data_IF_725666390835
#
_entry.id   IF_725666390835
#
_cell.length_a   1.000
_cell.length_b   1.000
_cell.length_c   1.000
_cell.angle_alpha   90.00
_cell.angle_beta   90.00
_cell.angle_gamma   90.00
#
_symmetry.space_group_name_H-M   'P 1'
#
loop_
_entity.id
_entity.type
_entity.pdbx_description
1 polymer ?
#
# COMPACT_ATOMS: atom_id res chain seq x y z
N UNK A 1 11.76 1.47 39.83
CA UNK A 1 11.75 0.75 38.90
C UNK A 1 10.23 0.92 38.23
N UNK A 2 9.54 0.76 38.63
CA UNK A 2 7.99 1.18 37.51
C UNK A 2 7.93 2.87 37.07
N UNK A 3 8.36 3.88 37.53
CA UNK A 3 9.00 5.45 37.45
C UNK A 3 9.59 5.50 35.99
N UNK A 4 10.85 4.62 36.53
CA UNK A 4 12.02 4.30 34.76
C UNK A 4 11.29 3.73 33.67
N UNK A 5 10.15 2.93 33.55
CA UNK A 5 9.21 2.28 32.55
C UNK A 5 8.24 2.97 32.01
N UNK A 6 7.54 4.01 32.71
CA UNK A 6 6.82 5.40 32.57
C UNK A 6 7.54 6.17 31.67
N UNK A 7 8.81 6.55 32.19
CA UNK A 7 9.16 7.49 31.64
C UNK A 7 10.24 7.29 30.29
N UNK A 8 10.06 5.79 29.90
CA UNK A 8 10.91 5.54 28.44
C UNK A 8 9.54 5.14 27.54
N UNK A 9 8.47 4.85 28.31
CA UNK A 9 7.05 4.48 27.31
C UNK A 9 7.03 6.20 26.70
N UNK A 10 6.96 6.80 27.94
CA UNK A 10 6.57 8.53 27.12
C UNK A 10 7.38 9.33 26.28
N UNK A 11 8.67 8.63 26.40
CA UNK A 11 9.49 8.89 25.62
C UNK A 11 9.55 8.52 24.25
N UNK A 12 8.75 6.82 23.74
CA UNK A 12 8.65 6.46 22.80
C UNK A 12 7.51 6.72 22.66
N UNK A 13 6.76 7.08 22.84
CA UNK A 13 5.20 7.72 22.70
C UNK A 13 5.40 9.15 21.89
N UNK A 14 6.58 10.01 22.70
CA UNK A 14 6.84 11.24 22.36
C UNK A 14 7.05 11.38 20.47
N UNK A 15 8.50 9.99 20.97
CA UNK A 15 9.06 10.40 19.54
C UNK A 15 8.72 9.71 18.25
N UNK A 16 7.27 8.81 18.43
CA UNK A 16 6.25 8.45 17.60
C UNK A 16 5.33 9.34 17.37
N UNK A 17 5.15 10.22 17.96
CA UNK A 17 3.99 11.47 17.68
C UNK A 17 5.18 12.48 16.58
N UNK A 18 6.67 12.21 17.28
CA UNK A 18 7.24 13.58 16.41
C UNK A 18 7.43 12.97 14.69
N UNK A 19 7.26 11.83 14.96
CA UNK A 19 7.41 11.55 13.45
C UNK A 19 6.82 11.65 12.60
N UNK A 20 5.00 11.69 13.34
CA UNK A 20 3.76 11.85 12.55
C UNK A 20 3.52 12.77 12.43
N UNK A 21 3.77 13.87 13.32
CA UNK A 21 3.35 15.37 13.41
C UNK A 21 4.39 15.88 12.03
N UNK A 22 5.71 15.77 12.14
CA UNK A 22 6.21 16.30 10.47
C UNK A 22 6.19 16.52 9.15
N UNK A 23 5.09 15.74 9.05
CA UNK A 23 4.70 15.72 7.32
C UNK A 23 3.83 17.07 7.13
N UNK A 24 3.57 18.44 6.91
CA UNK A 24 3.20 18.83 6.12
C UNK A 24 2.86 18.99 5.20
N UNK A 25 1.45 19.19 4.88
CA UNK A 25 1.01 18.92 3.29
C UNK A 25 1.34 19.76 2.47
N UNK A 26 2.81 19.02 1.92
CA UNK A 26 2.95 20.09 0.38
C UNK A 26 1.93 19.66 -0.10
N UNK A 27 1.08 20.70 -0.93
CA UNK A 27 0.28 20.64 -1.95
C UNK A 27 1.01 20.71 -3.32
N UNK A 28 0.69 19.36 -3.59
CA UNK A 28 1.96 19.24 -5.18
C UNK A 28 1.01 19.37 -5.90
N UNK A 29 0.62 20.29 -6.33
CA UNK A 29 -0.28 20.26 -8.01
C UNK A 29 1.49 20.12 -9.30
N UNK A 30 1.77 18.80 -8.85
CA UNK A 30 2.56 18.62 -9.86
C UNK A 30 1.39 17.78 -10.95
N UNK A 31 1.91 17.72 -12.66
CA UNK A 31 1.35 16.99 -13.43
C UNK A 31 1.27 14.95 -13.03
N UNK A 32 0.33 15.25 -13.50
CA UNK A 32 0.10 13.28 -12.62
C UNK A 32 1.84 12.46 -13.10
N UNK A 33 2.39 12.41 -11.95
CA UNK A 33 3.68 11.30 -11.90
C UNK A 33 3.38 10.25 -12.64
N UNK A 34 4.12 10.45 -13.56
CA UNK A 34 3.90 9.15 -14.75
C UNK A 34 3.55 7.75 -13.89
N UNK A 35 2.67 7.13 -14.04
CA UNK A 35 2.70 5.80 -13.92
C UNK A 35 3.89 5.09 -14.04
N UNK A 36 4.46 5.12 -12.40
CA UNK A 36 5.50 4.01 -12.41
C UNK A 36 5.07 2.85 -12.88
N UNK A 37 5.55 2.28 -14.20
CA UNK A 37 5.70 1.08 -14.36
C UNK A 37 6.34 0.39 -13.90
N UNK A 38 5.15 -0.59 -12.70
CA UNK A 38 6.12 -1.22 -11.83
C UNK A 38 6.87 -2.26 -13.16
N UNK A 39 7.96 -1.80 -13.17
CA UNK A 39 9.19 -2.62 -14.10
C UNK A 39 9.05 -4.02 -13.64
N UNK A 40 8.89 -5.12 -14.25
CA UNK A 40 9.16 -6.36 -13.69
C UNK A 40 10.38 -7.17 -13.60
N UNK A 41 11.47 -5.76 -13.78
CA UNK A 41 12.43 -5.73 -12.90
C UNK A 41 12.88 -6.19 -11.80
N UNK A 42 12.04 -5.32 -11.05
CA UNK A 42 12.09 -5.46 -9.31
C UNK A 42 12.30 -6.74 -8.72
N UNK A 43 10.98 -8.02 -9.20
CA UNK A 43 11.39 -9.09 -8.85
C UNK A 43 12.71 -9.95 -9.19
N UNK A 44 13.16 -9.52 -10.28
CA UNK A 44 14.29 -10.10 -11.00
C UNK A 44 15.50 -9.66 -10.23
N UNK A 45 15.54 -8.60 -9.82
CA UNK A 45 16.78 -8.01 -9.05
C UNK A 45 16.93 -8.41 -7.66
N UNK A 46 15.56 -8.94 -6.78
CA UNK A 46 15.15 -9.61 -6.20
C UNK A 46 15.61 -10.79 -5.87
N UNK A 47 15.13 -11.96 -7.14
CA UNK A 47 16.08 -13.26 -6.93
C UNK A 47 17.74 -13.34 -7.55
N UNK A 48 17.86 -12.34 -8.35
CA UNK A 48 19.94 -12.35 -8.11
C UNK A 48 20.66 -11.73 -6.71
N UNK A 49 19.67 -11.42 -5.78
CA UNK A 49 20.10 -10.70 -4.70
C UNK A 49 19.78 -12.49 -3.55
N UNK A 50 18.93 -12.40 -3.57
CA UNK A 50 18.79 -13.80 -2.57
C UNK A 50 19.22 -15.47 -3.20
N UNK A 51 19.95 -15.58 -4.62
CA UNK A 51 20.25 -16.19 -5.23
C UNK A 51 22.10 -15.77 -4.45
N UNK A 52 22.35 -14.97 -4.48
CA UNK A 52 24.01 -14.60 -3.95
C UNK A 52 23.84 -14.73 -2.33
N UNK A 53 22.82 -14.41 -1.71
CA UNK A 53 22.96 -14.70 -0.39
C UNK A 53 22.70 -16.07 0.47
N UNK A 54 22.15 -16.99 -0.89
CA UNK A 54 22.41 -18.10 -0.20
C UNK A 54 21.51 -18.08 1.10
N UNK A 55 20.67 -17.87 1.66
CA UNK A 55 20.04 -18.04 3.15
C UNK A 55 18.72 -18.49 2.97
N UNK A 56 17.64 -19.07 3.99
CA UNK A 56 16.37 -19.44 3.80
C UNK A 56 15.97 -18.03 4.19
N UNK A 57 16.42 -17.31 5.20
CA UNK A 57 15.42 -16.04 5.34
C UNK A 57 15.21 -15.09 4.32
N UNK A 58 16.56 -15.09 3.33
CA UNK A 58 16.11 -14.10 1.72
C UNK A 58 15.60 -15.06 0.89
N UNK A 59 15.23 -16.38 0.62
CA UNK A 59 14.45 -17.43 0.01
C UNK A 59 12.87 -16.85 0.46
N UNK A 60 12.57 -16.79 2.15
CA UNK A 60 11.56 -16.22 2.60
C UNK A 60 10.90 -15.17 2.34
N UNK A 61 12.09 -14.07 2.22
CA UNK A 61 11.97 -12.44 1.77
C UNK A 61 10.99 -12.60 0.31
N UNK A 62 11.61 -12.92 -0.59
CA UNK A 62 11.42 -13.53 -2.02
C UNK A 62 9.76 -14.18 -2.22
N UNK A 63 9.36 -15.17 -1.39
CA UNK A 63 8.31 -15.47 -1.30
C UNK A 63 6.81 -14.93 -1.10
N UNK A 64 7.28 -13.89 -0.17
CA UNK A 64 6.68 -12.95 0.60
C UNK A 64 6.50 -12.00 -0.98
N UNK A 65 7.58 -11.32 -1.48
CA UNK A 65 7.63 -10.41 -2.14
C UNK A 65 6.89 -10.85 -3.61
N UNK A 66 6.79 -12.00 -4.03
CA UNK A 66 5.95 -12.74 -4.97
C UNK A 66 4.65 -12.14 -4.83
N UNK A 67 4.38 -12.82 -3.60
CA UNK A 67 2.94 -12.77 -2.86
C UNK A 67 2.39 -11.73 -2.86
N UNK A 68 3.05 -10.25 -2.60
CA UNK A 68 2.59 -9.33 -2.64
C UNK A 68 2.85 -8.52 -4.21
N UNK A 69 3.35 -8.89 -5.21
CA UNK A 69 3.34 -8.49 -6.82
C UNK A 69 1.74 -8.68 -6.94
N UNK A 70 1.64 -10.43 -6.74
CA UNK A 70 0.16 -10.92 -6.82
C UNK A 70 -0.93 -10.43 -6.63
N UNK A 71 -0.85 -9.66 -4.76
CA UNK A 71 -1.95 -9.13 -4.50
C UNK A 71 -2.24 -7.71 -4.94
N UNK A 72 -0.77 -6.77 -5.68
CA UNK A 72 -0.74 -5.63 -6.71
C UNK A 72 -1.50 -5.78 -7.66
N UNK A 73 -1.26 -6.87 -8.37
CA UNK A 73 -1.62 -7.40 -9.53
C UNK A 73 -3.44 -7.37 -9.15
N UNK A 74 -4.10 -7.91 -8.04
CA UNK A 74 -5.21 -8.22 -8.13
C UNK A 74 -5.95 -7.29 -7.51
N UNK A 75 -5.15 -6.42 -7.13
CA UNK A 75 -5.96 -4.73 -6.98
C UNK A 75 -5.78 -3.81 -8.41
N UNK A 76 -4.63 -4.00 -9.46
CA UNK A 76 -5.05 -3.47 -10.01
C UNK A 76 -6.04 -3.80 -11.14
N UNK A 77 -6.43 -5.04 -11.01
CA UNK A 77 -7.22 -5.85 -12.45
C UNK A 77 -8.47 -5.05 -11.43
N UNK A 78 -8.87 -5.35 -10.39
CA UNK A 78 -10.21 -4.68 -9.39
C UNK A 78 -10.10 -3.28 -9.34
N UNK A 79 -9.31 -2.32 -9.57
CA UNK A 79 -9.10 -0.91 -10.26
C UNK A 79 -9.66 -0.45 -11.57
N UNK A 80 -9.10 -1.27 -12.55
CA UNK A 80 -9.78 -1.52 -13.83
C UNK A 80 -11.29 -1.52 -13.64
N UNK A 81 -11.42 -2.88 -13.31
CA UNK A 81 -13.26 -2.93 -13.17
C UNK A 81 -14.03 -2.22 -12.34
N UNK A 82 -13.20 -1.28 -11.71
CA UNK A 82 -13.96 -0.12 -11.01
C UNK A 82 -14.62 0.90 -12.08
N UNK A 83 -13.67 0.95 -13.31
CA UNK A 83 -14.19 1.82 -14.14
C UNK A 83 -14.40 3.94 -13.36
N UNK A 84 -13.13 3.71 -12.68
CA UNK A 84 -13.44 5.13 -11.58
C UNK A 84 -13.68 6.72 -12.18
N UNK A 85 -13.39 6.84 -13.37
CA UNK A 85 -13.52 7.31 -14.54
C UNK A 85 -14.72 8.02 -14.59
N UNK A 86 -15.57 6.64 -14.97
CA UNK A 86 -17.13 6.78 -15.17
C UNK A 86 -17.69 6.93 -14.06
N UNK A 87 -17.50 6.51 -12.83
CA UNK A 87 -17.81 6.39 -11.60
C UNK A 87 -18.32 8.17 -10.93
N UNK A 88 -16.95 8.67 -11.34
CA UNK A 88 -17.03 10.30 -11.12
C UNK A 88 -17.81 10.98 -12.26
N UNK A 89 -18.23 10.86 -13.38
CA UNK A 89 -18.88 11.17 -14.38
C UNK A 89 -20.29 11.24 -13.72
N UNK A 90 -20.75 9.63 -12.78
CA UNK A 90 -21.89 9.61 -12.50
C UNK A 90 -22.23 10.76 -11.33
N UNK A 91 -21.13 10.30 -10.30
CA UNK A 91 -21.47 11.19 -9.00
C UNK A 91 -21.87 12.56 -9.38
N UNK A 92 -20.56 13.16 -10.49
CA UNK A 92 -21.00 14.53 -10.54
C UNK A 92 -22.23 15.11 -11.73
N UNK A 93 -22.87 13.91 -12.27
CA UNK A 93 -24.45 14.19 -12.40
C UNK A 93 -25.17 14.14 -11.56
N UNK A 94 -24.98 12.70 -10.70
CA UNK A 94 -26.16 12.88 -9.64
C UNK A 94 -26.15 14.04 -8.87
N UNK A 95 -24.52 14.60 -8.19
CA UNK A 95 -24.39 15.97 -7.59
C UNK A 95 -25.59 17.01 -8.03
N UNK A 96 -25.41 17.55 -9.78
CA UNK A 96 -25.96 18.40 -10.46
C UNK A 96 -27.18 18.38 -9.83
N UNK A 97 -28.04 16.81 -10.11
CA UNK A 97 -29.31 16.72 -9.85
C UNK A 97 -30.21 16.97 -8.89
N UNK A 98 -29.18 16.45 -7.64
CA UNK A 98 -29.32 17.02 -6.18
C UNK A 98 -29.35 17.93 -6.19
N UNK A 99 -28.65 18.96 -6.45
CA UNK A 99 -28.02 20.10 -6.52
C UNK A 99 -29.70 21.13 -7.37
N UNK A 100 -30.34 20.39 -8.13
CA UNK A 100 -31.28 21.15 -8.97
C UNK A 100 -32.93 20.97 -8.42
N UNK A 101 -32.80 20.41 -7.69
CA UNK A 101 -33.99 19.89 -6.55
C UNK A 101 -35.18 18.75 -6.90
N UNK A 102 -34.15 17.53 -8.14
CA UNK A 102 -35.31 17.23 -8.70
C UNK A 102 -34.62 15.82 -8.05
N UNK A 103 -34.12 15.71 -6.71
CA UNK A 103 -34.03 13.99 -6.27
C UNK A 103 -34.82 13.95 -5.60
N UNK A 104 -35.36 13.04 -5.78
CA UNK A 104 -35.68 12.06 -4.49
C UNK A 104 -35.11 11.26 -3.75
N UNK A 105 -35.25 9.96 -2.63
CA UNK A 105 -34.55 9.19 -1.69
C UNK A 105 -33.81 8.07 -2.81
N UNK A 106 -34.02 7.41 -3.87
CA UNK A 106 -33.53 6.45 -4.77
C UNK A 106 -32.52 7.16 -5.33
N UNK A 107 -32.48 8.40 -6.00
CA UNK A 107 -31.13 9.25 -6.03
C UNK A 107 -30.07 9.45 -5.37
N UNK A 108 -30.46 10.03 -3.73
CA UNK A 108 -29.56 10.13 -2.50
C UNK A 108 -28.54 9.02 -2.72
N UNK A 109 -29.75 7.66 -2.70
CA UNK A 109 -28.89 6.25 -2.27
C UNK A 109 -28.24 5.87 -3.34
N UNK A 110 -28.53 6.14 -4.59
CA UNK A 110 -27.62 6.10 -5.83
C UNK A 110 -26.43 6.86 -5.94
N UNK A 111 -26.26 8.69 -5.19
CA UNK A 111 -25.51 8.85 -4.06
C UNK A 111 -24.48 8.38 -4.04
N UNK A 112 -25.15 8.58 -2.69
CA UNK A 112 -24.01 7.42 -1.73
C UNK A 112 -23.42 6.04 -2.28
N UNK A 113 -23.76 5.14 -2.93
CA UNK A 113 -23.43 4.01 -3.68
C UNK A 113 -22.46 4.51 -4.56
N UNK A 114 -22.69 5.35 -5.48
CA UNK A 114 -21.14 5.65 -6.20
C UNK A 114 -19.86 6.43 -5.59
N UNK A 115 -20.65 6.86 -4.67
CA UNK A 115 -19.52 7.74 -3.81
C UNK A 115 -18.57 6.71 -2.71
N UNK A 116 -18.95 5.25 -2.38
CA UNK A 116 -18.31 4.37 -1.41
C UNK A 116 -18.05 3.64 -2.30
N UNK A 117 -18.24 3.38 -3.69
CA UNK A 117 -17.21 2.47 -4.77
C UNK A 117 -15.82 3.82 -4.94
N UNK A 118 -16.58 4.51 -5.05
CA UNK A 118 -15.18 5.69 -5.42
C UNK A 118 -14.09 5.77 -3.70
N UNK A 119 -14.72 5.76 -2.82
CA UNK A 119 -13.95 5.46 -1.65
C UNK A 119 -13.30 4.68 -1.57
N UNK A 120 -13.61 3.33 -1.69
CA UNK A 120 -13.37 2.04 -2.15
C UNK A 120 -12.19 1.49 -3.04
N UNK A 121 -12.19 2.28 -4.24
CA UNK A 121 -11.00 2.65 -5.39
C UNK A 121 -9.87 3.21 -4.88
N UNK A 122 -10.37 4.30 -4.19
CA UNK A 122 -9.14 5.39 -3.31
C UNK A 122 -7.95 4.15 -2.36
N UNK A 123 -8.89 3.27 -1.58
CA UNK A 123 -8.85 2.63 -0.46
C UNK A 123 -7.71 1.71 -1.31
N UNK A 124 -8.28 1.02 -2.48
CA UNK A 124 -7.00 0.18 -3.25
C UNK A 124 -6.00 0.48 -3.76
N UNK A 125 -5.98 1.75 -4.21
CA UNK A 125 -5.08 2.63 -4.98
C UNK A 125 -3.87 2.97 -3.16
N UNK A 126 -4.18 3.08 -2.55
CA UNK A 126 -3.14 3.79 -1.25
C UNK A 126 -2.55 2.58 -0.95
N UNK A 127 -3.60 1.19 -0.72
CA UNK A 127 -3.25 0.00 -0.39
C UNK A 127 -1.68 -0.21 -1.59
N UNK A 128 -2.19 -0.49 -2.56
CA UNK A 128 -1.53 -0.59 -4.17
C UNK A 128 -0.37 0.05 -4.25
N UNK A 129 0.03 1.24 -3.74
CA UNK A 129 1.22 1.89 -3.34
C UNK A 129 2.00 1.69 -2.03
N UNK A 130 1.25 1.44 -1.06
CA UNK A 130 1.82 1.29 0.05
C UNK A 130 2.81 -0.21 0.03
N UNK A 131 1.93 -1.31 -0.23
CA UNK A 131 2.72 -2.36 -1.04
C UNK A 131 4.09 -2.59 -1.89
N UNK A 132 3.70 -1.80 -3.03
CA UNK A 132 4.81 -1.09 -3.67
C UNK A 132 6.13 -0.25 -3.38
N UNK A 133 5.39 0.78 -2.38
CA UNK A 133 6.76 1.27 -1.93
C UNK A 133 7.31 0.29 -0.71
N UNK A 134 6.51 -0.87 0.06
CA UNK A 134 7.38 -1.26 0.56
C UNK A 134 8.30 -2.60 -0.10
N UNK A 135 7.89 -2.94 -1.27
CA UNK A 135 8.44 -3.88 -2.24
C UNK A 135 9.67 -3.50 -2.44
N UNK A 136 9.81 -2.14 -2.78
CA UNK A 136 10.78 -1.19 -3.46
C UNK A 136 12.01 -0.62 -2.14
N UNK A 137 11.56 -0.96 -1.07
CA UNK A 137 12.02 -1.29 0.09
C UNK A 137 13.06 -2.59 0.32
N UNK A 138 12.06 -3.49 0.34
CA UNK A 138 12.50 -5.02 0.29
C UNK A 138 13.76 -5.10 -0.74
N UNK A 139 13.33 -4.69 -1.84
CA UNK A 139 14.54 -5.22 -3.06
C UNK A 139 15.77 -4.47 -2.66
N UNK A 140 16.11 -2.78 -2.29
CA UNK A 140 16.81 -2.40 -1.56
C UNK A 140 17.41 -2.49 -0.45
N UNK A 141 16.84 -3.52 0.28
CA UNK A 141 17.34 -4.13 1.56
C UNK A 141 18.14 -5.14 1.38
N UNK A 142 17.53 -6.00 0.89
CA UNK A 142 17.90 -7.47 0.15
C UNK A 142 19.91 -6.93 -0.82
N UNK A 143 19.64 -6.08 -1.72
CA UNK A 143 20.75 -5.27 -2.42
C UNK A 143 21.82 -4.88 -1.41
N UNK A 144 21.04 -3.98 -0.31
CA UNK A 144 22.43 -3.74 0.61
C UNK A 144 23.04 -5.11 1.59
N UNK A 145 21.83 -5.71 1.83
CA UNK A 145 22.30 -6.87 2.90
C UNK A 145 23.74 -7.29 1.70
N UNK A 146 23.26 -8.39 0.60
CA UNK A 146 24.00 -8.69 -0.48
C UNK A 146 25.45 -8.02 -0.73
N UNK A 147 25.15 -6.48 -0.52
CA UNK A 147 26.24 -6.08 -0.86
C UNK A 147 27.31 -5.57 0.27
N UNK A 148 26.17 -5.69 1.73
CA UNK A 148 27.04 -5.20 2.61
C UNK A 148 28.21 -6.24 3.25
N UNK A 149 27.72 -7.97 3.37
CA UNK A 149 28.99 -8.92 2.93
C UNK A 149 29.94 -9.25 4.30
N UNK A 150 29.97 -8.09 4.73
CA UNK A 150 31.19 -8.10 6.24
C UNK A 150 30.63 -8.55 7.70
N UNK A 151 31.08 -9.21 7.83
CA UNK A 151 30.78 -10.08 9.33
C UNK A 151 30.89 -9.03 10.35
N UNK A 152 31.05 -7.34 10.75
CA UNK A 152 30.52 -6.51 11.00
C UNK A 152 29.69 -5.69 10.72
N UNK A 153 28.67 -5.88 10.24
CA UNK A 153 27.58 -5.40 9.84
C UNK A 153 26.34 -5.74 10.51
N UNK A 154 25.29 -5.12 10.84
CA UNK A 154 23.84 -5.61 11.54
C UNK A 154 24.04 -6.75 10.75
N UNK A 155 23.58 -7.82 12.09
CA UNK A 155 23.09 -9.38 11.94
C UNK A 155 22.11 -9.40 10.66
N UNK A 156 22.78 -9.80 9.44
CA UNK A 156 21.74 -9.74 8.17
C UNK A 156 20.14 -10.69 8.14
N UNK A 157 20.20 -11.76 9.16
CA UNK A 157 19.24 -12.55 9.34
C UNK A 157 17.88 -11.70 10.00
N UNK A 158 18.42 -10.60 11.04
CA UNK A 158 17.13 -10.39 11.65
C UNK A 158 16.79 -8.96 10.91
N UNK A 159 17.60 -8.31 9.62
CA UNK A 159 17.23 -7.23 8.79
C UNK A 159 16.37 -8.04 7.41
N UNK A 160 16.63 -9.39 7.62
CA UNK A 160 15.76 -9.99 6.59
C UNK A 160 14.15 -10.57 7.34
N UNK A 161 14.26 -10.76 8.40
CA UNK A 161 12.90 -10.78 9.02
C UNK A 161 12.12 -9.83 9.14
N UNK A 162 12.96 -8.58 9.50
CA UNK A 162 12.00 -7.28 9.33
C UNK A 162 11.64 -7.07 8.49
N UNK A 163 12.14 -7.11 6.76
CA UNK A 163 11.49 -7.03 5.98
C UNK A 163 10.65 -8.09 5.88
N UNK A 164 10.70 -9.20 6.09
CA UNK A 164 9.23 -10.18 5.37
C UNK A 164 8.13 -9.84 6.08
N UNK A 165 8.26 -9.23 8.09
CA UNK A 165 7.31 -9.33 8.73
C UNK A 165 6.50 -7.70 8.22
N UNK A 166 7.51 -6.48 7.90
CA UNK A 166 6.99 -5.35 7.00
C UNK A 166 5.87 -5.86 6.01
N UNK A 167 6.55 -6.66 4.85
CA UNK A 167 5.19 -6.62 3.99
C UNK A 167 4.94 -7.97 4.43
N UNK A 168 4.39 -8.88 5.00
CA UNK A 168 3.11 -10.01 5.30
C UNK A 168 2.07 -8.62 6.40
N UNK A 169 2.46 -8.05 7.18
CA UNK A 169 1.48 -6.77 7.78
C UNK A 169 1.02 -6.06 6.40
N UNK A 170 1.45 -5.65 5.81
CA UNK A 170 0.68 -4.93 4.79
C UNK A 170 -0.31 -5.77 3.55
N UNK A 171 -0.36 -6.88 3.83
CA UNK A 171 -0.62 -8.37 2.92
C UNK A 171 -2.03 -8.13 3.99
N UNK A 172 -2.08 -8.44 5.21
CA UNK A 172 -3.41 -8.35 6.15
C UNK A 172 -4.23 -7.36 5.40
N UNK A 173 -3.45 -5.97 5.60
CA UNK A 173 -4.68 -5.27 5.62
C UNK A 173 -4.82 -5.05 3.62
N UNK A 174 -4.14 -5.56 3.19
CA UNK A 174 -4.62 -5.95 1.54
C UNK A 174 -5.95 -7.07 1.38
N UNK A 175 -5.71 -7.93 2.17
CA UNK A 175 -6.76 -8.87 2.71
C UNK A 175 -8.20 -8.30 2.65
N UNK A 176 -7.78 -7.52 4.11
CA UNK A 176 -9.09 -6.50 4.95
C UNK A 176 -10.01 -5.98 3.77
N UNK A 177 -9.30 -5.22 2.58
CA UNK A 177 -9.94 -4.54 1.88
C UNK A 177 -11.10 -5.11 1.11
N UNK A 178 -12.27 -4.17 1.53
CA UNK A 178 -14.11 -4.94 0.74
C UNK A 178 -13.41 -5.37 -0.51
N UNK A 179 -13.83 -6.31 -1.18
CA UNK A 179 -14.35 -6.48 -2.32
C UNK A 179 -15.17 -6.16 -3.18
N UNK A 180 -14.93 -5.82 -4.14
CA UNK A 180 -15.74 -5.05 -4.71
C UNK A 180 -17.26 -5.80 -5.37
N UNK A 181 -18.43 -5.31 -4.54
CA UNK A 181 -19.72 -5.73 -4.88
C UNK A 181 -20.05 -6.14 -6.12
N UNK A 182 -20.00 -7.23 -7.01
CA UNK A 182 -20.21 -7.26 -7.83
C UNK A 182 -21.50 -6.13 -8.38
N UNK A 183 -21.30 -5.98 -9.75
CA UNK A 183 -22.13 -5.31 -10.45
C UNK A 183 -23.64 -5.08 -10.21
N UNK A 184 -24.56 -4.40 -9.25
CA UNK A 184 -26.01 -4.90 -9.74
C UNK A 184 -26.65 -4.68 -11.01
N UNK A 185 -27.41 -5.55 -11.21
CA UNK A 185 -27.78 -5.34 -12.67
C UNK A 185 -27.96 -4.22 -13.15
N UNK A 186 -28.17 -3.15 -14.45
CA UNK A 186 -28.55 -2.45 -15.44
C UNK A 186 -29.86 -1.63 -14.99
#
# INVERSE_FOLDING_TARGET
MALLVVVVLLAVAAGSLLVLTRRRPVARTGPPVRERRLDVEWVDRAVVAVEQLHTEDAVGVLVEMRAAAADIDAINRTLAALHAARLRRTRDQLAARLADESGGPPMTEAYRAVSDRLATAERLRATRDALTTRLHACVTGLERVRDSGHPDGPNPAAELVELRAALAQVRVLARELPGVPAQGPP
#
